data_IF_358452640771
#
_entry.id   IF_358452640771
#
_cell.length_a   1.000
_cell.length_b   1.000
_cell.length_c   1.000
_cell.angle_alpha   90.00
_cell.angle_beta   90.00
_cell.angle_gamma   90.00
#
_symmetry.space_group_name_H-M   'P 1'
#
loop_
_entity.id
_entity.type
_entity.pdbx_description
1 polymer ?
#
# COMPACT_ATOMS: atom_id res chain seq x y z
N UNK A 1 -0.70 3.74 -17.68
CA UNK A 1 -1.54 4.72 -17.55
C UNK A 1 -2.34 3.94 -15.88
N UNK A 2 -2.84 5.13 -15.08
CA UNK A 2 -3.23 5.05 -14.31
C UNK A 2 -5.55 4.56 -14.06
N UNK A 3 -5.78 3.35 -13.61
CA UNK A 3 -7.11 2.87 -14.07
C UNK A 3 -7.25 2.97 -12.01
N UNK A 4 -8.96 3.93 -12.28
CA UNK A 4 -9.07 4.16 -11.03
C UNK A 4 -10.22 2.60 -11.01
N UNK A 5 -9.98 1.94 -9.87
CA UNK A 5 -11.15 0.51 -9.68
C UNK A 5 -11.40 0.78 -8.13
N UNK A 6 -13.07 0.94 -7.74
CA UNK A 6 -13.39 0.89 -6.51
C UNK A 6 -13.65 -0.36 -5.95
N UNK A 7 -12.50 -0.82 -5.25
CA UNK A 7 -12.65 -2.02 -4.57
C UNK A 7 -12.59 -2.33 -3.28
N UNK A 8 -13.14 -3.28 -2.80
CA UNK A 8 -13.65 -3.29 -1.10
C UNK A 8 -12.49 -4.86 -1.08
N UNK A 9 -11.73 -4.99 -0.11
CA UNK A 9 -10.47 -6.51 0.02
C UNK A 9 -10.61 -6.71 1.51
N UNK A 10 -10.20 -8.01 1.35
CA UNK A 10 -9.43 -8.54 2.76
C UNK A 10 -8.29 -8.23 2.58
N UNK A 11 -7.70 -7.49 3.88
CA UNK A 11 -6.22 -7.87 4.15
C UNK A 11 -5.69 -9.33 4.57
N UNK A 12 -4.77 -9.60 3.33
CA UNK A 12 -4.48 -10.78 3.77
C UNK A 12 -3.47 -11.02 4.82
N UNK A 13 -2.33 -9.84 5.02
CA UNK A 13 -1.64 -10.13 6.37
C UNK A 13 -2.24 -9.56 7.66
N UNK A 14 -3.52 -8.71 7.93
CA UNK A 14 -3.89 -8.81 9.31
C UNK A 14 -5.69 -9.31 9.30
N UNK A 15 -6.03 -9.40 8.06
CA UNK A 15 -7.54 -9.83 8.02
C UNK A 15 -8.94 -8.71 7.92
N UNK A 16 -8.33 -7.45 8.02
CA UNK A 16 -9.24 -6.41 7.80
C UNK A 16 -9.90 -6.12 7.10
N UNK A 17 -11.24 -5.88 7.01
CA UNK A 17 -12.18 -5.47 5.73
C UNK A 17 -12.09 -4.41 5.42
N UNK A 18 -11.12 -3.74 4.16
CA UNK A 18 -11.10 -2.37 3.65
C UNK A 18 -11.72 -2.31 3.01
N UNK A 19 -13.03 -1.05 3.11
CA UNK A 19 -13.19 -0.49 1.91
C UNK A 19 -12.33 0.57 0.99
N UNK A 20 -12.63 0.56 -0.31
CA UNK A 20 -11.94 0.94 -1.11
C UNK A 20 -12.47 2.12 -1.78
N UNK A 21 -11.62 3.22 -2.31
CA UNK A 21 -12.32 4.63 -3.01
C UNK A 21 -11.70 4.86 -4.15
N UNK A 22 -11.03 3.29 -4.78
CA UNK A 22 -10.28 3.81 -5.97
C UNK A 22 -8.37 3.91 -6.01
N UNK A 23 -8.37 4.73 -4.76
CA UNK A 23 -6.93 4.89 -4.22
C UNK A 23 -6.45 4.36 -3.33
N UNK A 24 -7.01 3.47 -2.68
CA UNK A 24 -6.37 2.31 -2.01
C UNK A 24 -5.84 1.25 -2.38
N UNK A 25 -4.41 1.51 -1.87
CA UNK A 25 -3.24 0.53 -2.18
C UNK A 25 -2.88 -0.52 -1.20
N UNK A 26 -3.14 0.07 0.21
CA UNK A 26 -2.62 -0.63 0.84
C UNK A 26 -3.84 -0.76 2.46
N UNK A 27 -3.72 -1.49 3.23
CA UNK A 27 -4.59 -1.57 3.96
C UNK A 27 -4.51 -0.46 5.16
N UNK A 28 -5.24 0.42 5.60
CA UNK A 28 -5.05 1.85 5.62
C UNK A 28 -4.58 1.02 7.64
N UNK A 29 -5.74 0.27 8.57
CA UNK A 29 -5.07 -0.26 9.78
C UNK A 29 -3.63 -1.05 9.70
N UNK A 30 -2.72 -1.60 8.87
CA UNK A 30 -1.36 -2.29 8.94
C UNK A 30 -0.66 -1.82 7.96
N UNK A 31 -0.73 -1.44 6.76
CA UNK A 31 -0.19 -0.50 5.98
C UNK A 31 0.41 -1.70 5.23
N UNK A 32 0.16 -2.54 5.61
CA UNK A 32 0.95 -3.54 4.33
C UNK A 32 -0.17 -3.96 3.07
N UNK A 33 0.34 -4.07 1.69
CA UNK A 33 0.15 -3.91 0.45
C UNK A 33 0.09 -5.22 -0.53
N UNK A 34 -0.23 -5.64 -1.95
CA UNK A 34 -0.31 -6.43 -2.40
C UNK A 34 0.74 -6.55 -4.02
N UNK A 35 1.78 -7.07 -4.07
CA UNK A 35 1.90 -6.73 -5.02
C UNK A 35 1.23 -7.31 -6.23
N UNK A 36 -0.17 -6.42 -7.42
CA UNK A 36 -1.09 -6.59 -7.63
C UNK A 36 -0.62 -5.81 -9.37
N UNK A 37 -0.11 -4.47 -8.96
CA UNK A 37 -0.28 -3.74 -10.16
C UNK A 37 1.46 -3.17 -10.92
N UNK A 38 1.33 -3.81 -12.49
CA UNK A 38 2.27 -3.43 -12.77
C UNK A 38 2.12 -2.08 -12.92
N UNK A 39 1.44 -1.24 -13.39
CA UNK A 39 0.83 0.31 -13.21
C UNK A 39 -0.24 0.06 -12.15
N UNK A 40 -0.80 1.73 -11.45
CA UNK A 40 -0.93 1.98 -10.58
C UNK A 40 -2.84 1.74 -11.07
N UNK A 41 -3.48 0.48 -10.07
CA UNK A 41 -4.70 -0.32 -10.55
C UNK A 41 -5.33 -0.83 -11.87
N UNK A 42 -4.20 -1.54 -12.44
CA UNK A 42 -4.04 -2.46 -13.12
C UNK A 42 -4.42 -3.97 -12.73
N UNK A 43 -3.85 -3.96 -11.40
CA UNK A 43 -4.06 -5.65 -11.24
C UNK A 43 -3.15 -6.93 -12.35
N UNK A 44 -2.42 -6.09 -13.06
CA UNK A 44 -1.47 -7.01 -13.47
C UNK A 44 -0.04 -7.61 -13.73
N UNK A 45 0.24 -7.56 -12.32
CA UNK A 45 1.41 -7.72 -11.63
C UNK A 45 1.40 -9.42 -11.34
N UNK A 46 2.12 -10.28 -11.74
CA UNK A 46 1.98 -11.89 -11.27
C UNK A 46 2.75 -11.98 -10.41
N UNK A 47 3.40 -11.29 -9.33
CA UNK A 47 4.31 -11.58 -8.68
C UNK A 47 3.34 -11.74 -7.08
N UNK A 48 1.97 -10.83 -6.76
CA UNK A 48 1.04 -11.24 -5.70
C UNK A 48 1.19 -11.45 -4.65
N UNK A 49 3.09 -11.84 -4.28
CA UNK A 49 2.79 -11.31 -2.75
C UNK A 49 2.87 -10.23 -2.27
N UNK A 50 3.10 -10.12 -1.02
CA UNK A 50 2.74 -9.16 0.10
C UNK A 50 3.76 -7.69 -0.03
N UNK A 51 3.62 -6.94 0.06
CA UNK A 51 4.68 -5.87 0.20
C UNK A 51 4.43 -5.10 1.23
N UNK A 52 5.26 -5.37 2.52
CA UNK A 52 6.02 -4.55 3.49
C UNK A 52 6.00 -3.72 3.84
N UNK A 53 5.52 -2.27 4.61
CA UNK A 53 5.62 -1.26 4.72
C UNK A 53 7.28 -0.84 5.38
N UNK A 54 8.22 -0.44 4.26
CA UNK A 54 9.78 -1.08 4.77
C UNK A 54 9.79 0.36 5.24
N UNK A 55 9.33 1.52 5.22
CA UNK A 55 10.17 2.96 5.78
C UNK A 55 8.93 4.25 4.98
N UNK A 56 9.00 5.02 6.18
CA UNK A 56 8.35 6.12 5.63
C UNK A 56 9.27 7.38 5.51
N UNK A 57 9.60 8.37 4.38
CA UNK A 57 10.43 9.34 4.04
C UNK A 57 9.35 10.63 4.20
N UNK A 58 9.95 11.61 4.31
CA UNK A 58 9.10 13.25 3.99
C UNK A 58 9.71 13.91 3.34
N UNK A 59 8.46 13.86 1.56
CA UNK A 59 9.11 14.96 1.08
C UNK A 59 8.52 16.25 0.84
N UNK A 60 8.71 17.25 0.60
CA UNK A 60 8.44 18.69 0.61
C UNK A 60 6.64 18.71 1.77
N UNK A 61 6.97 18.00 2.60
CA UNK A 61 6.38 18.36 3.92
C UNK A 61 4.97 16.94 3.57
N UNK A 62 5.12 16.26 3.03
CA UNK A 62 4.29 14.87 3.04
C UNK A 62 4.77 13.58 2.79
N UNK A 63 4.41 12.78 3.87
CA UNK A 63 5.06 11.48 4.33
C UNK A 63 4.46 10.70 2.85
N UNK A 64 5.94 9.96 2.60
CA UNK A 64 6.19 8.94 1.97
C UNK A 64 6.20 7.84 2.22
N UNK A 65 5.10 6.60 1.78
CA UNK A 65 5.49 5.60 2.79
C UNK A 65 6.01 4.05 1.31
N UNK A 66 6.78 3.67 1.58
CA UNK A 66 7.77 2.48 1.02
C UNK A 66 7.65 1.28 1.21
N UNK A 67 6.92 0.78 0.55
CA UNK A 67 6.25 -0.48 0.23
C UNK A 67 7.61 -1.35 -0.53
N UNK A 68 8.01 -2.11 0.09
CA UNK A 68 8.80 -3.34 -0.50
C UNK A 68 8.35 -5.19 -0.70
N UNK A 69 8.24 -5.47 -1.65
CA UNK A 69 7.64 -6.85 -2.28
C UNK A 69 8.55 -7.85 -1.57
N UNK A 70 7.60 -8.96 -0.84
CA UNK A 70 8.44 -10.25 -0.27
C UNK A 70 9.10 -10.91 -1.05
N UNK A 71 8.51 -10.97 -2.10
CA UNK A 71 9.34 -12.32 -3.49
C UNK A 71 10.41 -11.36 -4.21
N UNK A 72 10.09 -10.61 -4.76
CA UNK A 72 10.63 -10.09 -5.82
C UNK A 72 11.72 -8.71 -5.34
N UNK A 73 11.48 -8.45 -4.43
CA UNK A 73 12.34 -6.61 -3.88
C UNK A 73 12.22 -5.74 -4.59
N UNK A 74 10.82 -5.54 -5.32
CA UNK A 74 10.44 -4.64 -5.61
C UNK A 74 10.11 -3.40 -4.89
N UNK A 75 10.43 -1.55 -5.03
CA UNK A 75 9.95 -1.12 -3.95
C UNK A 75 8.91 -0.23 -4.65
N UNK A 76 7.69 0.04 -4.00
CA UNK A 76 6.35 1.36 -4.38
C UNK A 76 6.88 2.52 -3.52
N UNK A 77 6.67 3.19 -4.24
CA UNK A 77 6.13 4.64 -3.29
C UNK A 77 4.61 5.06 -3.43
N UNK A 78 4.23 5.21 -2.08
CA UNK A 78 2.61 5.70 -2.05
C UNK A 78 2.65 6.79 -1.28
N UNK A 79 1.80 7.67 -1.39
CA UNK A 79 1.45 8.83 -0.38
C UNK A 79 0.74 8.36 0.83
N UNK A 80 1.37 8.63 1.92
CA UNK A 80 0.18 8.56 2.97
C UNK A 80 -1.09 9.14 2.89
N UNK A 81 -1.88 8.84 3.49
CA UNK A 81 -3.22 9.40 3.28
C UNK A 81 -3.58 9.60 4.84
N UNK A 82 -4.50 10.82 5.33
CA UNK A 82 -5.20 10.51 6.79
C UNK A 82 -5.90 9.69 7.48
N UNK A 83 -6.22 9.14 6.55
CA UNK A 83 -6.82 7.54 6.83
C UNK A 83 -6.03 6.35 7.36
N UNK A 84 -4.80 6.67 7.31
CA UNK A 84 -3.79 5.38 7.55
C UNK A 84 -3.72 5.76 8.95
N UNK A 85 -2.83 4.53 9.59
CA UNK A 85 -2.76 4.29 10.89
C UNK A 85 -1.43 4.88 11.34
N UNK A 86 -1.87 5.93 11.80
CA UNK A 86 -0.36 6.94 12.29
C UNK A 86 0.53 6.06 13.54
N UNK A 87 -0.75 5.58 14.47
CA UNK A 87 0.61 4.77 14.98
C UNK A 87 1.46 3.78 14.76
N UNK A 88 0.70 2.81 13.33
CA UNK A 88 2.00 1.80 12.51
C UNK A 88 2.78 2.59 11.95
N UNK A 89 2.51 3.78 11.14
CA UNK A 89 3.25 5.07 10.24
C UNK A 89 4.73 5.32 11.16
N UNK A 90 4.36 5.77 12.78
CA UNK A 90 5.21 6.07 13.50
C UNK A 90 6.35 4.90 14.24
N UNK A 91 5.98 3.65 14.00
CA UNK A 91 6.41 2.52 14.55
C UNK A 91 7.56 2.53 13.14
N UNK A 92 7.57 2.71 11.81
CA UNK A 92 8.36 2.36 10.55
C UNK A 92 8.96 3.33 10.40
N UNK A 93 9.32 4.62 11.23
CA UNK A 93 9.89 6.06 11.23
C UNK A 93 11.59 5.51 11.50
#
# INVERSE_FOLDING_TARGET
>A
MFKRVIEDFVCEYCGENVMGDGYTNHCPKCLWSKHVDVNPGDRAETCRAMMEPKKVEVEHGAQILIHQCQLCKTEKRVKVLPKDNQDVLNKIY
#
